data_IF_927541370006
#
_entry.id   IF_927541370006
#
_cell.length_a   1.000
_cell.length_b   1.000
_cell.length_c   1.000
_cell.angle_alpha   90.00
_cell.angle_beta   90.00
_cell.angle_gamma   90.00
#
_symmetry.space_group_name_H-M   'P 1'
#
loop_
_entity.id
_entity.type
_entity.pdbx_description
1 polymer ?
#
# COMPACT_ATOMS: atom_id res chain seq x y z
N UNK A 1 -30.42 113.29 -48.96
CA UNK A 1 -29.07 113.69 -48.94
C UNK A 1 -28.26 112.82 -47.55
N UNK A 2 -27.61 111.99 -47.93
CA UNK A 2 -26.89 111.30 -46.73
C UNK A 2 -27.52 110.66 -45.48
N UNK A 3 -26.85 109.52 -46.03
CA UNK A 3 -26.10 108.89 -45.35
C UNK A 3 -25.92 108.49 -43.25
N UNK A 4 -25.99 107.18 -42.75
CA UNK A 4 -26.21 106.06 -42.94
C UNK A 4 -26.73 105.42 -41.27
N UNK A 5 -26.70 103.95 -41.14
CA UNK A 5 -26.26 102.85 -40.57
C UNK A 5 -27.70 102.06 -40.36
N UNK A 6 -27.86 101.07 -41.03
CA UNK A 6 -28.39 99.87 -40.73
C UNK A 6 -27.95 98.37 -40.79
N UNK A 7 -27.01 98.31 -41.64
CA UNK A 7 -26.40 96.45 -41.87
C UNK A 7 -25.17 96.14 -42.16
N UNK A 8 -24.79 96.33 -40.82
CA UNK A 8 -23.28 95.69 -39.96
C UNK A 8 -23.49 94.63 -39.18
N UNK A 9 -25.04 94.10 -38.62
CA UNK A 9 -25.14 93.35 -37.32
C UNK A 9 -25.52 92.04 -38.05
N UNK A 10 -24.14 91.53 -39.04
CA UNK A 10 -24.66 89.93 -39.13
C UNK A 10 -22.84 89.30 -39.34
N UNK A 11 -21.65 89.79 -39.63
CA UNK A 11 -20.70 89.33 -39.62
C UNK A 11 -19.94 88.77 -38.48
N UNK A 12 -20.73 88.80 -37.18
CA UNK A 12 -19.60 88.58 -35.96
C UNK A 12 -19.99 87.42 -34.56
N UNK A 13 -21.12 86.90 -35.44
CA UNK A 13 -22.10 85.95 -34.51
C UNK A 13 -21.81 84.36 -34.46
N UNK A 14 -21.43 84.14 -35.73
CA UNK A 14 -21.42 82.60 -36.47
C UNK A 14 -19.12 82.51 -36.48
N UNK A 15 -19.01 82.97 -36.20
CA UNK A 15 -17.25 82.30 -36.49
C UNK A 15 -16.43 82.54 -35.05
N UNK A 16 -17.57 82.52 -33.97
CA UNK A 16 -16.72 82.34 -32.12
C UNK A 16 -16.91 80.60 -31.46
N UNK A 17 -18.11 80.39 -32.67
CA UNK A 17 -18.44 78.92 -32.33
C UNK A 17 -18.14 77.54 -32.44
N UNK A 18 -16.70 77.49 -33.08
CA UNK A 18 -15.48 76.41 -33.23
C UNK A 18 -14.29 76.79 -32.99
N UNK A 19 -13.68 77.53 -32.08
CA UNK A 19 -12.66 77.21 -31.64
C UNK A 19 -12.11 75.98 -30.57
N UNK A 20 -12.50 74.83 -30.85
CA UNK A 20 -12.41 73.89 -29.98
C UNK A 20 -11.22 74.21 -29.16
N UNK A 21 -11.70 74.13 -27.64
CA UNK A 21 -10.63 74.77 -25.93
C UNK A 21 -9.47 74.15 -26.50
N UNK A 22 -8.19 74.46 -27.12
CA UNK A 22 -6.84 73.62 -27.25
C UNK A 22 -6.27 73.39 -25.72
N UNK A 23 -6.85 73.73 -24.84
CA UNK A 23 -6.59 73.43 -23.53
C UNK A 23 -7.04 72.20 -23.20
N UNK A 24 -8.62 71.67 -23.58
CA UNK A 24 -9.14 70.16 -23.14
C UNK A 24 -8.62 69.77 -23.54
N UNK A 25 -7.51 70.18 -25.03
CA UNK A 25 -7.07 69.23 -26.35
C UNK A 25 -6.21 68.31 -25.55
N UNK A 26 -4.90 69.52 -24.81
CA UNK A 26 -4.23 68.93 -24.28
C UNK A 26 -4.34 68.51 -22.83
N UNK A 27 -5.27 68.81 -22.08
CA UNK A 27 -5.46 67.92 -21.02
C UNK A 27 -6.16 66.29 -20.96
N UNK A 28 -6.81 66.47 -22.08
CA UNK A 28 -7.39 64.87 -22.69
C UNK A 28 -6.06 63.68 -22.86
N UNK A 29 -4.91 64.22 -23.54
CA UNK A 29 -4.39 63.85 -23.97
C UNK A 29 -3.47 63.22 -22.68
N UNK A 30 -2.81 63.95 -22.23
CA UNK A 30 -2.33 63.92 -20.89
C UNK A 30 -2.79 62.68 -19.84
N UNK A 31 -4.50 62.95 -19.95
CA UNK A 31 -5.06 62.07 -19.07
C UNK A 31 -5.53 60.89 -19.80
N UNK A 32 -5.34 60.58 -21.03
CA UNK A 32 -5.57 59.50 -21.69
C UNK A 32 -4.29 58.43 -22.40
N UNK A 33 -2.92 59.36 -21.82
CA UNK A 33 -1.59 59.14 -22.13
C UNK A 33 -1.51 58.10 -20.46
N UNK A 34 -1.88 59.17 -19.16
CA UNK A 34 -1.66 58.66 -17.34
C UNK A 34 -2.61 56.99 -17.69
N UNK A 35 -3.69 57.16 -18.34
CA UNK A 35 -4.52 55.80 -18.19
C UNK A 35 -3.95 54.70 -18.94
N UNK A 36 -3.04 54.93 -19.71
CA UNK A 36 -2.42 54.06 -20.47
C UNK A 36 -1.22 53.24 -20.04
N UNK A 37 -0.55 54.58 -19.45
CA UNK A 37 0.68 54.12 -18.44
C UNK A 37 0.12 53.33 -16.81
N UNK A 38 -1.19 53.52 -16.67
CA UNK A 38 -1.59 52.86 -15.35
C UNK A 38 -1.56 51.66 -15.78
N UNK A 39 -2.13 51.48 -17.08
CA UNK A 39 -2.66 50.08 -17.33
C UNK A 39 -1.36 49.28 -17.46
N UNK A 40 -0.47 49.64 -18.12
CA UNK A 40 1.29 48.95 -18.41
C UNK A 40 1.69 48.62 -17.04
N UNK A 41 1.24 49.52 -16.30
CA UNK A 41 2.02 49.22 -14.77
C UNK A 41 1.12 48.34 -13.95
N UNK A 42 -0.14 47.85 -13.91
CA UNK A 42 -1.05 46.80 -13.67
C UNK A 42 -0.75 45.73 -14.27
N UNK A 43 -0.16 45.89 -15.55
CA UNK A 43 -0.04 44.41 -15.92
C UNK A 43 1.65 44.36 -15.56
N UNK A 44 2.72 45.07 -15.39
CA UNK A 44 3.98 44.54 -14.38
C UNK A 44 3.87 44.31 -13.40
N UNK A 45 2.70 44.70 -12.43
CA UNK A 45 2.53 44.94 -11.02
C UNK A 45 2.03 43.25 -10.59
N UNK A 46 1.41 42.88 -11.50
CA UNK A 46 0.59 41.45 -11.42
C UNK A 46 1.63 40.44 -11.97
N UNK A 47 2.39 40.06 -11.13
CA UNK A 47 3.29 38.44 -11.52
C UNK A 47 2.71 37.39 -11.23
N UNK A 48 2.20 36.58 -12.53
CA UNK A 48 1.62 35.44 -12.82
C UNK A 48 2.49 34.82 -12.16
N UNK A 49 2.67 33.80 -11.15
CA UNK A 49 3.34 32.93 -11.26
C UNK A 49 3.46 31.30 -12.25
N UNK A 50 4.28 32.09 -12.95
CA UNK A 50 4.64 30.77 -13.99
C UNK A 50 4.37 29.09 -13.33
N UNK A 51 4.53 28.79 -12.32
CA UNK A 51 4.44 28.18 -11.48
C UNK A 51 3.35 27.70 -10.57
N UNK A 52 2.70 27.19 -10.81
CA UNK A 52 1.50 26.88 -9.58
C UNK A 52 1.84 25.52 -9.26
N UNK A 53 2.92 25.33 -8.22
CA UNK A 53 3.14 24.64 -6.97
C UNK A 53 2.07 23.95 -6.75
N UNK A 54 0.97 23.09 -7.43
CA UNK A 54 0.50 22.26 -6.57
C UNK A 54 0.87 21.05 -6.01
N UNK A 55 0.63 20.79 -4.63
CA UNK A 55 1.15 19.59 -4.43
C UNK A 55 0.60 18.76 -5.43
N UNK A 56 0.92 17.70 -5.91
CA UNK A 56 0.35 16.64 -6.61
C UNK A 56 0.55 15.75 -5.16
N UNK A 57 -0.61 15.72 -4.76
CA UNK A 57 -1.60 15.02 -3.54
C UNK A 57 -1.52 13.93 -4.33
N UNK A 58 -0.68 12.71 -4.85
CA UNK A 58 -1.03 11.74 -4.71
C UNK A 58 -2.10 11.23 -3.82
N UNK A 59 -3.39 11.24 -4.05
CA UNK A 59 -4.54 10.24 -3.07
C UNK A 59 -4.15 8.95 -3.03
N UNK A 60 -2.74 8.79 -2.20
CA UNK A 60 -2.60 7.34 -1.91
C UNK A 60 -4.14 6.69 -1.55
N UNK A 61 -4.75 5.98 -2.32
CA UNK A 61 -5.83 5.49 -2.02
C UNK A 61 -5.43 4.47 -1.08
N UNK A 62 -6.20 4.49 0.05
CA UNK A 62 -6.27 3.40 1.63
C UNK A 62 -5.52 2.71 1.00
N UNK A 63 -4.42 2.83 2.73
CA UNK A 63 -3.53 2.46 2.73
C UNK A 63 -3.68 1.05 3.63
N UNK A 64 -4.83 0.38 3.30
CA UNK A 64 -4.90 -0.31 4.14
C UNK A 64 -5.42 -2.14 3.26
N UNK A 65 -4.99 -3.02 3.97
CA UNK A 65 -5.12 -4.35 3.29
C UNK A 65 -5.66 -5.52 4.28
N UNK A 66 -6.52 -5.32 3.35
CA UNK A 66 -8.13 -6.31 3.92
C UNK A 66 -7.14 -7.92 4.11
N UNK A 67 -7.40 -8.63 5.22
CA UNK A 67 -6.69 -10.27 5.34
C UNK A 67 -7.94 -10.62 5.52
N UNK A 68 -8.19 -12.05 4.57
CA UNK A 68 -8.90 -13.16 4.08
C UNK A 68 -8.11 -14.46 4.73
N UNK A 69 -8.96 -15.38 4.38
CA UNK A 69 -8.45 -16.80 4.99
C UNK A 69 -8.30 -17.40 3.43
N UNK A 70 -7.48 -18.25 3.77
CA UNK A 70 -6.62 -18.81 2.30
C UNK A 70 -7.93 -20.08 1.80
N UNK A 71 -8.45 -20.76 3.70
CA UNK A 71 -9.44 -21.83 3.71
C UNK A 71 -10.16 -21.40 3.96
N UNK A 72 -11.90 -21.99 3.90
CA UNK A 72 -12.83 -21.49 4.92
C UNK A 72 -12.71 -23.10 5.86
N UNK A 73 -13.11 -22.49 7.21
CA UNK A 73 -12.43 -22.97 8.73
C UNK A 73 -13.05 -22.48 9.81
N UNK A 74 -12.95 -23.14 11.08
CA UNK A 74 -13.03 -22.62 12.40
C UNK A 74 -11.95 -22.01 12.76
N UNK A 75 -12.00 -19.84 13.28
CA UNK A 75 -11.01 -19.38 13.57
C UNK A 75 -10.49 -20.51 15.51
N UNK A 76 -9.55 -20.81 15.25
CA UNK A 76 -9.68 -21.37 16.86
C UNK A 76 -8.17 -20.58 17.87
N UNK A 77 -7.34 -19.85 17.17
CA UNK A 77 -6.79 -18.67 17.74
C UNK A 77 -6.62 -17.65 16.99
N UNK A 78 -6.50 -16.36 17.87
CA UNK A 78 -5.91 -14.90 17.16
C UNK A 78 -4.83 -14.52 18.09
N UNK A 79 -3.81 -14.13 17.44
CA UNK A 79 -2.38 -14.03 18.55
C UNK A 79 -2.15 -12.39 18.16
N UNK A 80 -3.23 -11.66 17.54
CA UNK A 80 -3.09 -9.87 18.12
C UNK A 80 -4.34 -9.48 18.62
N UNK A 81 -4.54 -8.23 19.00
CA UNK A 81 -5.34 -7.48 19.62
C UNK A 81 -5.88 -6.08 18.56
N UNK A 82 -6.47 -5.53 18.50
CA UNK A 82 -6.79 -4.49 17.67
C UNK A 82 -5.87 -3.30 17.84
N UNK A 83 -5.35 -2.84 17.36
CA UNK A 83 -4.50 -1.30 17.27
C UNK A 83 -3.11 -1.94 17.22
N UNK A 84 -2.42 -3.13 17.46
CA UNK A 84 -1.56 -4.03 17.83
C UNK A 84 -0.37 -3.67 16.29
N UNK A 85 0.61 -4.21 16.59
CA UNK A 85 1.58 -3.34 15.01
C UNK A 85 2.31 -4.74 14.82
N UNK A 86 1.94 -4.81 13.49
CA UNK A 86 2.08 -6.37 12.80
C UNK A 86 3.29 -6.39 12.11
N UNK A 87 4.11 -7.18 12.17
CA UNK A 87 4.70 -7.07 10.29
C UNK A 87 4.44 -8.02 9.38
N UNK A 88 5.13 -7.90 8.27
CA UNK A 88 5.18 -9.26 7.17
C UNK A 88 5.51 -10.49 7.61
N UNK A 89 4.65 -11.39 7.46
CA UNK A 89 5.14 -12.96 8.04
C UNK A 89 4.30 -13.21 9.32
N UNK A 90 3.86 -12.60 9.87
CA UNK A 90 2.97 -12.77 11.68
C UNK A 90 1.81 -13.44 11.29
N UNK A 91 2.00 -14.73 11.96
CA UNK A 91 0.91 -15.47 12.12
C UNK A 91 -0.24 -14.90 13.00
N UNK A 92 -1.26 -13.94 12.02
CA UNK A 92 -2.45 -13.17 13.16
C UNK A 92 -3.35 -14.19 13.36
N UNK A 93 -3.98 -15.50 12.80
CA UNK A 93 -5.15 -16.19 13.39
C UNK A 93 -4.85 -17.54 13.01
N UNK A 94 -5.09 -18.92 14.03
CA UNK A 94 -4.78 -19.72 13.34
C UNK A 94 -6.31 -20.83 13.08
N UNK A 95 -6.81 -21.32 11.93
CA UNK A 95 -7.95 -22.23 11.83
C UNK A 95 -7.50 -23.47 12.60
N UNK A 96 -8.59 -24.11 13.18
CA UNK A 96 -8.73 -25.22 13.69
C UNK A 96 -8.42 -26.69 12.76
N UNK A 97 -7.72 -27.05 13.41
CA UNK A 97 -7.17 -28.55 12.33
C UNK A 97 -7.24 -29.58 13.48
N UNK A 98 -7.08 -31.49 12.65
CA UNK A 98 -6.94 -32.22 13.75
C UNK A 98 -5.49 -32.52 14.49
N UNK A 99 -4.75 -31.25 13.81
CA UNK A 99 -2.78 -31.58 14.00
C UNK A 99 -2.87 -30.47 15.15
N UNK A 100 -2.27 -30.80 16.15
CA UNK A 100 -1.99 -29.90 17.86
C UNK A 100 -0.40 -29.44 17.24
N UNK A 101 -1.33 -27.92 17.41
CA UNK A 101 -0.07 -26.38 16.91
C UNK A 101 1.50 -27.12 17.48
N UNK A 102 1.90 -27.55 18.97
CA UNK A 102 2.73 -27.57 19.35
C UNK A 102 3.81 -28.75 18.72
N UNK A 103 3.19 -29.90 18.33
CA UNK A 103 3.51 -30.86 17.33
C UNK A 103 3.68 -30.29 16.07
N UNK A 104 3.44 -29.68 15.46
CA UNK A 104 4.18 -29.21 13.85
C UNK A 104 4.86 -28.25 14.12
N UNK A 105 5.23 -27.14 15.47
CA UNK A 105 6.25 -26.68 15.44
C UNK A 105 7.45 -27.68 15.79
N UNK A 106 7.27 -28.73 16.35
CA UNK A 106 8.17 -29.15 16.89
C UNK A 106 8.89 -30.16 15.61
N UNK A 107 7.99 -30.63 14.79
CA UNK A 107 8.22 -31.35 13.35
C UNK A 107 9.13 -30.30 12.42
N UNK A 108 8.20 -28.64 12.49
CA UNK A 108 9.35 -27.63 12.14
C UNK A 108 10.84 -27.31 12.18
N UNK A 109 11.05 -27.21 13.75
CA UNK A 109 11.87 -27.40 14.23
C UNK A 109 13.22 -28.37 14.03
N UNK A 110 12.51 -29.41 13.30
CA UNK A 110 13.81 -30.67 13.47
C UNK A 110 13.85 -30.52 11.77
N UNK A 111 12.98 -30.42 11.23
CA UNK A 111 13.28 -30.27 9.52
C UNK A 111 14.01 -29.05 9.42
N UNK A 112 14.16 -28.00 9.90
CA UNK A 112 15.20 -26.57 9.75
C UNK A 112 16.11 -27.27 10.18
N UNK A 113 16.91 -27.99 11.62
CA UNK A 113 17.91 -28.54 11.47
C UNK A 113 17.88 -29.48 10.38
N UNK A 114 17.75 -30.38 10.28
CA UNK A 114 17.79 -31.89 9.48
C UNK A 114 18.18 -31.52 7.55
N UNK A 115 18.30 -30.27 7.19
CA UNK A 115 18.74 -30.44 5.87
C UNK A 115 20.56 -30.93 5.51
N UNK A 116 21.03 -31.22 6.67
CA UNK A 116 22.20 -31.41 6.49
C UNK A 116 22.18 -32.52 7.55
N UNK A 117 22.31 -34.41 6.92
CA UNK A 117 22.65 -35.73 7.20
C UNK A 117 21.98 -36.04 8.61
N UNK A 118 21.21 -37.31 8.05
CA UNK A 118 21.11 -38.36 8.91
C UNK A 118 22.08 -38.34 10.84
N UNK A 119 21.27 -37.61 11.57
CA UNK A 119 22.39 -37.57 12.90
C UNK A 119 21.65 -38.54 14.09
N UNK A 120 22.20 -38.50 15.04
CA UNK A 120 21.73 -38.92 16.41
C UNK A 120 20.65 -38.76 17.15
N UNK A 121 20.16 -37.36 16.98
CA UNK A 121 19.19 -36.54 17.24
C UNK A 121 17.92 -37.06 16.70
N UNK A 122 18.19 -36.87 14.88
CA UNK A 122 16.92 -37.17 14.11
C UNK A 122 16.78 -38.56 14.38
N UNK A 123 17.61 -39.51 14.96
CA UNK A 123 17.14 -40.95 15.25
C UNK A 123 16.16 -40.84 16.47
N UNK A 124 16.34 -40.35 17.48
CA UNK A 124 16.04 -40.05 18.92
C UNK A 124 14.44 -39.52 18.91
N UNK A 125 14.92 -38.65 18.23
CA UNK A 125 13.11 -38.17 17.62
C UNK A 125 12.20 -38.77 16.74
N UNK A 126 12.72 -39.45 15.84
CA UNK A 126 11.83 -40.59 15.09
C UNK A 126 11.15 -41.75 16.14
N UNK A 127 12.30 -42.35 16.96
CA UNK A 127 12.24 -42.87 18.06
C UNK A 127 11.02 -42.52 18.82
N UNK A 128 11.38 -41.63 19.73
CA UNK A 128 10.57 -40.97 20.72
C UNK A 128 8.99 -40.33 20.58
N UNK A 129 9.05 -39.49 18.90
CA UNK A 129 7.65 -38.70 18.75
C UNK A 129 6.73 -39.76 18.01
N UNK A 130 6.74 -41.23 18.39
CA UNK A 130 5.22 -42.16 17.48
C UNK A 130 4.04 -41.42 17.13
N UNK A 131 3.73 -40.97 18.74
CA UNK A 131 2.08 -40.64 18.87
C UNK A 131 1.96 -38.58 18.80
N UNK A 132 2.96 -37.98 18.02
CA UNK A 132 2.51 -36.79 17.71
C UNK A 132 1.11 -36.88 16.68
N UNK A 133 -0.05 -35.94 16.69
CA UNK A 133 -1.15 -35.47 16.48
C UNK A 133 -0.50 -34.63 15.08
N UNK A 134 -0.50 -34.88 13.90
CA UNK A 134 -0.13 -34.59 12.66
C UNK A 134 -0.95 -34.23 11.87
N UNK A 135 -2.10 -34.62 12.15
CA UNK A 135 -2.95 -34.62 11.21
C UNK A 135 -2.98 -35.12 9.98
N UNK A 136 -3.26 -34.08 8.86
CA UNK A 136 -2.85 -34.62 7.59
C UNK A 136 -1.58 -34.96 7.18
N UNK A 137 -0.48 -33.72 7.85
CA UNK A 137 1.00 -34.70 7.53
C UNK A 137 1.08 -35.62 8.29
N UNK A 138 0.68 -36.70 9.32
CA UNK A 138 1.42 -37.92 9.55
C UNK A 138 1.33 -38.88 8.05
N UNK A 139 0.53 -38.97 7.30
CA UNK A 139 1.10 -39.93 6.45
C UNK A 139 2.55 -39.43 5.82
N UNK A 140 2.95 -38.40 5.57
CA UNK A 140 4.14 -37.96 4.89
C UNK A 140 5.37 -38.13 5.73
N UNK A 141 4.77 -37.89 6.77
CA UNK A 141 5.64 -38.22 8.33
C UNK A 141 6.03 -39.76 8.49
N UNK A 142 5.08 -40.10 8.71
CA UNK A 142 5.29 -41.77 8.48
C UNK A 142 6.31 -42.56 7.03
N UNK A 143 5.90 -42.12 6.56
CA UNK A 143 6.94 -42.31 4.95
C UNK A 143 8.50 -41.93 4.99
N UNK A 144 8.14 -40.80 5.63
CA UNK A 144 9.83 -40.22 6.06
C UNK A 144 10.82 -40.96 6.52
N UNK A 145 10.00 -40.72 7.87
CA UNK A 145 10.23 -42.40 8.83
C UNK A 145 10.71 -43.47 8.66
N UNK A 146 9.82 -44.39 7.40
CA UNK A 146 10.49 -45.36 7.28
C UNK A 146 10.99 -45.61 6.62
N UNK A 147 11.96 -44.52 5.38
CA UNK A 147 12.41 -44.42 4.54
C UNK A 147 13.70 -44.04 5.55
N UNK A 148 13.53 -43.57 6.51
CA UNK A 148 14.59 -42.85 7.50
C UNK A 148 15.51 -43.92 8.24
N UNK A 149 14.33 -45.15 8.22
CA UNK A 149 15.38 -46.21 8.40
C UNK A 149 15.57 -47.68 7.97
N UNK A 150 15.12 -47.06 6.36
CA UNK A 150 15.65 -48.08 5.51
C UNK A 150 16.99 -47.33 5.17
N UNK A 151 17.21 -46.10 4.95
CA UNK A 151 18.38 -45.39 4.68
C UNK A 151 19.37 -45.60 5.64
N UNK A 152 19.16 -45.51 6.90
CA UNK A 152 20.19 -46.16 8.23
C UNK A 152 20.82 -47.55 8.18
N UNK A 153 19.93 -48.13 7.96
CA UNK A 153 20.01 -49.85 7.78
C UNK A 153 20.98 -50.33 6.73
N UNK A 154 20.50 -49.52 5.46
CA UNK A 154 21.21 -49.96 3.98
C UNK A 154 22.45 -49.43 3.90
N UNK A 155 22.47 -47.70 4.04
CA UNK A 155 23.12 -46.90 3.79
C UNK A 155 23.51 -46.71 2.65
N UNK A 156 22.89 -46.87 1.11
CA UNK A 156 22.96 -46.84 -0.18
C UNK A 156 22.25 -45.77 -0.78
N UNK A 157 22.86 -45.62 -1.73
CA UNK A 157 22.63 -44.35 -2.34
C UNK A 157 20.69 -44.24 -2.71
N UNK A 158 20.60 -45.24 -3.53
CA UNK A 158 18.86 -45.44 -3.65
C UNK A 158 18.48 -45.15 -2.23
N UNK A 159 18.33 -45.68 -1.07
CA UNK A 159 17.70 -45.46 0.07
C UNK A 159 18.08 -43.75 0.37
N UNK A 160 19.23 -43.07 0.04
CA UNK A 160 19.28 -42.01 0.37
C UNK A 160 18.12 -41.19 -0.54
N UNK A 161 18.29 -41.19 -1.42
CA UNK A 161 18.05 -40.35 -2.48
C UNK A 161 16.37 -40.15 -2.20
N UNK A 162 15.65 -41.65 -1.63
CA UNK A 162 14.02 -41.63 -0.98
C UNK A 162 13.73 -40.94 -0.06
N UNK A 163 14.55 -41.10 0.57
CA UNK A 163 14.42 -40.26 1.93
C UNK A 163 14.61 -39.25 1.58
N UNK A 164 15.61 -38.37 1.09
CA UNK A 164 15.17 -36.86 0.86
C UNK A 164 14.09 -36.76 -0.41
N UNK A 165 13.73 -37.21 -0.99
CA UNK A 165 12.53 -37.28 -1.88
C UNK A 165 11.41 -36.88 -1.31
N UNK A 166 11.07 -38.19 0.27
CA UNK A 166 10.31 -38.19 1.19
C UNK A 166 10.19 -36.56 1.93
N UNK A 167 11.71 -36.13 2.26
CA UNK A 167 11.81 -35.01 2.87
C UNK A 167 11.13 -33.79 2.48
N UNK A 168 11.73 -33.82 1.18
CA UNK A 168 10.80 -32.56 0.13
C UNK A 168 9.85 -32.77 0.32
N UNK A 169 8.72 -34.06 -0.56
CA UNK A 169 7.32 -33.68 -0.31
C UNK A 169 6.44 -33.45 1.11
N UNK A 170 7.46 -33.85 2.32
CA UNK A 170 6.48 -33.52 3.52
C UNK A 170 7.31 -32.07 4.26
N UNK A 171 8.00 -31.64 3.66
CA UNK A 171 8.31 -30.15 3.76
C UNK A 171 7.28 -29.04 2.84
N UNK A 172 7.04 -29.86 1.65
CA UNK A 172 5.81 -29.27 0.80
C UNK A 172 4.85 -28.93 1.28
N UNK A 173 4.30 -30.53 1.59
CA UNK A 173 2.85 -30.76 2.23
C UNK A 173 2.95 -30.00 3.70
N UNK A 174 4.16 -29.12 4.65
CA UNK A 174 3.98 -28.59 5.46
C UNK A 174 3.47 -27.06 5.49
N UNK A 175 4.12 -26.89 3.86
CA UNK A 175 3.98 -25.40 3.51
C UNK A 175 2.75 -25.24 3.07
N UNK A 176 1.91 -25.89 2.55
CA UNK A 176 0.56 -26.31 1.90
C UNK A 176 -0.21 -26.38 3.16
N UNK A 177 -0.03 -27.25 3.96
CA UNK A 177 -0.21 -26.63 5.55
C UNK A 177 -0.49 -25.66 6.54
N UNK A 178 0.56 -25.17 6.40
CA UNK A 178 0.58 -23.78 6.64
C UNK A 178 0.04 -22.88 6.30
N UNK A 179 -0.25 -22.80 4.44
CA UNK A 179 -1.17 -22.06 4.09
C UNK A 179 -2.31 -21.90 3.79
N UNK A 180 -2.77 -22.74 4.28
CA UNK A 180 -3.77 -23.51 4.58
C UNK A 180 -4.79 -22.97 6.22
N UNK A 181 -3.80 -23.11 7.01
CA UNK A 181 -4.32 -23.35 8.54
C UNK A 181 -3.64 -21.58 9.17
N UNK A 182 -2.84 -21.24 8.79
CA UNK A 182 -2.05 -19.73 9.01
C UNK A 182 -2.43 -19.18 8.25
N UNK A 183 -3.30 -17.82 8.94
CA UNK A 183 -3.55 -16.72 7.95
C UNK A 183 -2.53 -15.85 8.92
N UNK A 184 -1.22 -15.31 7.69
CA UNK A 184 0.19 -14.62 8.25
C UNK A 184 -0.37 -13.06 7.32
N UNK A 185 0.05 -11.87 8.01
CA UNK A 185 0.12 -10.51 7.59
C UNK A 185 1.43 -10.84 6.12
N UNK A 186 0.73 -10.33 5.61
CA UNK A 186 1.79 -9.98 3.85
C UNK A 186 2.52 -8.50 4.12
N UNK A 187 2.17 -7.82 4.95
CA UNK A 187 2.49 -6.43 5.11
C UNK A 187 2.78 -6.22 6.26
N UNK A 188 3.78 -5.15 6.98
CA UNK A 188 3.66 -4.25 8.07
C UNK A 188 2.76 -3.63 8.06
N UNK A 189 2.32 -2.89 9.62
CA UNK A 189 1.30 -1.82 9.85
C UNK A 189 0.34 -1.78 11.66
N UNK A 190 -0.27 -1.29 10.77
CA UNK A 190 -1.07 -1.62 12.43
C UNK A 190 -2.09 -2.10 12.39
N UNK A 191 -2.92 -3.03 13.00
CA UNK A 191 -3.77 -4.41 12.89
C UNK A 191 -4.99 -3.92 13.03
N UNK A 192 -6.54 -3.46 12.51
CA UNK A 192 -7.42 -3.87 13.11
C UNK A 192 -8.37 -4.85 12.92
N UNK A 193 -9.04 -5.15 14.02
CA UNK A 193 -9.70 -6.30 14.04
C UNK A 193 -10.46 -6.49 14.85
N UNK A 194 -11.89 -6.64 14.61
CA UNK A 194 -13.08 -6.31 14.77
C UNK A 194 -13.36 -7.79 15.85
N UNK A 195 -12.95 -7.55 17.14
CA UNK A 195 -12.44 -8.75 18.49
C UNK A 195 -14.30 -9.41 18.91
N UNK A 196 -15.48 -8.36 18.02
CA UNK A 196 -16.49 -8.81 19.02
C UNK A 196 -16.74 -10.52 18.00
N UNK A 197 -16.33 -11.58 18.55
CA UNK A 197 -16.57 -13.65 18.73
C UNK A 197 -15.85 -13.74 17.06
N UNK A 198 -14.73 -13.46 17.11
CA UNK A 198 -14.36 -14.24 16.03
C UNK A 198 -13.78 -15.82 15.79
N UNK A 199 -12.99 -16.06 17.07
CA UNK A 199 -13.25 -16.88 18.26
C UNK A 199 -13.73 -18.00 17.99
N UNK A 200 -14.21 -19.14 17.62
CA UNK A 200 -14.74 -20.66 17.53
C UNK A 200 -15.87 -20.48 16.42
N UNK A 201 -15.63 -18.51 15.61
CA UNK A 201 -16.28 -18.73 14.44
C UNK A 201 -16.14 -19.49 13.41
N UNK A 202 -17.20 -19.92 12.24
CA UNK A 202 -16.68 -20.22 10.97
C UNK A 202 -16.66 -19.26 10.01
N UNK A 203 -14.99 -18.85 9.37
CA UNK A 203 -14.84 -18.17 8.24
C UNK A 203 -15.02 -18.63 6.64
N UNK A 204 -15.74 -18.36 6.06
CA UNK A 204 -15.20 -18.35 4.61
C UNK A 204 -14.40 -17.52 4.01
N UNK A 205 -13.55 -17.37 2.91
CA UNK A 205 -13.05 -17.19 2.13
C UNK A 205 -12.67 -15.62 1.66
N UNK A 206 -14.42 -15.17 1.49
CA UNK A 206 -14.28 -13.94 1.21
C UNK A 206 -14.38 -13.01 2.63
N UNK A 207 -14.84 -14.05 3.41
CA UNK A 207 -14.64 -13.10 5.13
C UNK A 207 -12.97 -12.39 5.49
N UNK A 208 -13.76 -11.12 5.50
CA UNK A 208 -12.76 -10.12 6.08
C UNK A 208 -12.39 -10.53 7.51
N UNK A 209 -11.14 -11.11 8.14
CA UNK A 209 -10.69 -11.38 9.41
C UNK A 209 -9.70 -9.99 10.02
N UNK A 210 -9.26 -9.21 9.36
CA UNK A 210 -8.48 -8.47 9.84
C UNK A 210 -8.09 -6.91 8.74
N UNK A 211 -7.61 -5.89 8.66
CA UNK A 211 -7.66 -4.72 8.05
C UNK A 211 -6.10 -4.53 8.47
N UNK A 212 -5.14 -3.96 7.72
CA UNK A 212 -3.99 -3.78 8.09
C UNK A 212 -3.65 -2.66 7.77
N UNK A 213 -3.35 -1.37 8.23
CA UNK A 213 -2.94 -0.04 8.22
C UNK A 213 -1.58 -0.32 7.65
N UNK A 214 -1.19 0.10 6.85
CA UNK A 214 0.43 0.01 6.43
C UNK A 214 0.88 1.57 6.70
N UNK A 215 1.96 1.39 7.75
CA UNK A 215 3.05 2.58 8.08
C UNK A 215 3.71 2.89 6.59
N UNK A 216 3.60 3.96 5.99
CA UNK A 216 4.53 4.49 5.08
C UNK A 216 5.82 5.08 5.01
N UNK A 217 6.97 4.91 4.76
CA UNK A 217 7.88 5.71 5.05
C UNK A 217 7.86 6.84 3.32
N UNK A 218 7.22 7.62 3.45
CA UNK A 218 7.07 8.48 2.39
C UNK A 218 8.75 9.59 2.24
N UNK A 219 9.27 9.10 1.31
CA UNK A 219 10.42 9.93 1.22
C UNK A 219 11.00 9.30 -0.42
N UNK A 220 10.49 10.17 -1.34
CA UNK A 220 10.71 10.21 -2.88
C UNK A 220 10.30 11.56 -3.24
N UNK A 221 11.28 13.09 -2.92
CA UNK A 221 11.22 13.58 -3.88
C UNK A 221 11.75 13.90 -5.29
N UNK A 222 10.62 13.34 -5.76
CA UNK A 222 11.31 13.50 -7.59
C UNK A 222 11.12 14.92 -7.90
N UNK A 223 11.64 15.79 -8.19
CA UNK A 223 11.94 16.66 -9.36
C UNK A 223 11.70 16.26 -10.88
N UNK A 224 10.70 16.72 -11.38
CA UNK A 224 10.16 16.73 -12.75
C UNK A 224 10.95 17.73 -13.08
N UNK A 225 12.05 17.66 -14.34
CA UNK A 225 12.00 19.01 -15.25
C UNK A 225 11.31 17.83 -16.35
N UNK A 226 10.11 19.23 -16.72
CA UNK A 226 9.46 19.15 -18.03
C UNK A 226 10.41 19.99 -18.89
N UNK A 227 11.01 19.38 -20.36
CA UNK A 227 11.97 20.06 -21.41
C UNK A 227 10.95 20.92 -22.40
#
# INVERSE_FOLDING_TARGET
MSHSDNISASLDVNEIYNRKPIWLIRWGTFIFLMIAVLLFFSAWYIKYPEFISTPITFIGGNHTLNIYSNNSGIIKYINYHDGDKVKNGDVIAILENAADFKSILLLKTILEKNDAIVNKETTEFFEMNSFLSLGELYKDFALLRKCYFDYREKNDANTREKYREKLGNLKNSLELFEFRYLIKSPVSGIISINYNNLTNKYIDETSIIAVIYQEEHDQISGRIKLD
#
